data_IF_004623297353
#
_entry.id   IF_004623297353
#
_cell.length_a   1.000
_cell.length_b   1.000
_cell.length_c   1.000
_cell.angle_alpha   90.00
_cell.angle_beta   90.00
_cell.angle_gamma   90.00
#
_symmetry.space_group_name_H-M   'P 1'
#
loop_
_entity.id
_entity.type
_entity.pdbx_description
1 polymer ?
#
# COMPACT_ATOMS: atom_id res chain seq x y z
N UNK A 1 23.63 -15.07 -37.57
CA UNK A 1 23.51 -13.80 -36.47
C UNK A 1 22.94 -14.22 -35.64
N UNK A 2 21.62 -14.42 -35.80
CA UNK A 2 20.06 -14.41 -34.83
C UNK A 2 20.47 -15.55 -33.70
N UNK A 3 21.29 -16.35 -33.87
CA UNK A 3 20.96 -17.81 -32.86
C UNK A 3 22.19 -17.19 -31.88
N UNK A 4 23.36 -16.51 -32.23
CA UNK A 4 23.85 -15.58 -31.31
C UNK A 4 23.45 -14.52 -30.03
N UNK A 5 22.22 -13.85 -30.81
CA UNK A 5 21.45 -12.73 -30.24
C UNK A 5 20.54 -13.75 -28.89
N UNK A 6 19.73 -14.59 -29.80
CA UNK A 6 19.04 -15.66 -29.20
C UNK A 6 19.72 -16.08 -27.38
N UNK A 7 20.91 -16.52 -27.69
CA UNK A 7 21.31 -17.09 -26.46
C UNK A 7 21.98 -16.11 -25.64
N UNK A 8 22.44 -14.76 -26.18
CA UNK A 8 22.87 -14.11 -25.09
C UNK A 8 21.51 -13.43 -24.34
N UNK A 9 20.34 -13.39 -25.18
CA UNK A 9 19.27 -12.40 -24.52
C UNK A 9 18.50 -13.56 -23.50
N UNK A 10 18.90 -15.30 -24.07
CA UNK A 10 18.30 -16.46 -22.75
C UNK A 10 19.23 -16.16 -21.76
N UNK A 11 20.67 -16.09 -21.71
CA UNK A 11 21.34 -15.91 -20.40
C UNK A 11 21.08 -14.67 -19.32
N UNK A 12 21.16 -13.88 -20.48
CA UNK A 12 20.45 -12.77 -19.22
C UNK A 12 19.15 -12.44 -18.59
N UNK A 13 18.64 -13.59 -19.59
CA UNK A 13 16.39 -13.46 -18.92
C UNK A 13 17.08 -14.60 -17.54
N UNK A 14 18.00 -15.21 -17.80
CA UNK A 14 17.94 -16.55 -16.59
C UNK A 14 19.13 -15.93 -15.32
N UNK A 15 19.60 -15.01 -15.81
CA UNK A 15 20.59 -14.16 -14.86
C UNK A 15 19.68 -13.08 -14.50
N UNK A 16 18.56 -12.62 -14.99
CA UNK A 16 17.96 -11.62 -14.27
C UNK A 16 16.95 -12.51 -13.04
N UNK A 17 17.19 -11.83 -12.03
CA UNK A 17 15.90 -11.75 -10.43
C UNK A 17 15.02 -10.90 -10.88
N UNK A 18 14.01 -11.41 -9.68
CA UNK A 18 12.41 -10.69 -9.59
C UNK A 18 13.09 -9.63 -8.36
N UNK A 19 13.24 -8.70 -8.66
CA UNK A 19 13.28 -7.52 -7.65
C UNK A 19 11.64 -7.35 -6.76
N UNK A 20 11.66 -7.08 -5.91
CA UNK A 20 9.86 -7.38 -5.07
C UNK A 20 10.75 -6.40 -3.95
N UNK A 21 9.89 -5.17 -3.65
CA UNK A 21 10.06 -4.38 -2.65
C UNK A 21 10.31 -5.27 -1.59
N UNK A 22 10.73 -4.53 -0.15
CA UNK A 22 10.40 -5.47 0.67
C UNK A 22 8.94 -5.52 1.97
N UNK A 23 8.56 -6.04 2.50
CA UNK A 23 7.51 -5.55 2.84
C UNK A 23 8.15 -4.56 4.22
N UNK A 24 6.76 -3.45 4.53
CA UNK A 24 7.37 -2.41 5.08
C UNK A 24 6.05 -2.93 6.24
N UNK A 25 6.50 -2.31 7.27
CA UNK A 25 4.96 -2.05 8.70
C UNK A 25 5.36 -1.09 8.71
N UNK A 26 3.82 -0.38 7.87
CA UNK A 26 3.02 1.04 8.66
C UNK A 26 2.56 0.72 9.69
N UNK A 27 2.83 2.07 10.58
CA UNK A 27 2.37 2.30 11.69
C UNK A 27 1.94 3.59 11.66
N UNK A 28 0.52 3.74 11.86
CA UNK A 28 -0.74 4.78 12.26
C UNK A 28 0.33 5.61 13.18
N UNK A 29 0.81 6.88 12.84
CA UNK A 29 1.16 7.50 13.49
C UNK A 29 -0.63 8.87 14.24
N UNK A 30 -0.86 8.71 15.69
CA UNK A 30 -2.21 9.18 16.41
C UNK A 30 -1.98 10.30 16.51
N UNK A 31 -0.93 11.48 16.13
CA UNK A 31 -0.38 12.76 16.05
C UNK A 31 -1.11 13.25 14.57
N UNK A 32 -1.06 12.55 13.94
CA UNK A 32 -1.43 13.02 12.46
C UNK A 32 -2.80 12.40 11.88
N UNK A 33 -3.95 11.46 12.64
CA UNK A 33 -4.30 10.60 11.92
C UNK A 33 -5.48 10.57 13.05
N UNK A 34 -6.68 10.64 12.48
CA UNK A 34 -7.74 10.92 13.17
C UNK A 34 -9.09 9.12 12.68
N UNK A 35 -9.36 9.07 13.27
CA UNK A 35 -10.54 7.63 12.70
C UNK A 35 -12.12 8.38 13.38
N UNK A 36 -13.04 9.25 12.22
CA UNK A 36 -13.92 9.47 12.65
C UNK A 36 -14.93 9.03 12.11
N UNK A 37 -15.85 9.24 12.70
CA UNK A 37 -17.23 8.50 12.57
C UNK A 37 -18.41 9.40 12.04
N UNK A 38 -19.53 9.24 11.52
CA UNK A 38 -20.95 10.38 11.17
C UNK A 38 -22.07 9.87 11.01
N UNK A 39 -23.00 9.88 11.61
CA UNK A 39 -24.04 9.30 11.24
C UNK A 39 -25.59 10.76 10.49
N UNK A 40 -26.29 9.54 10.43
CA UNK A 40 -27.78 11.08 10.09
C UNK A 40 -28.53 10.64 11.13
N UNK A 41 -29.10 11.53 11.93
CA UNK A 41 -29.92 11.36 13.00
C UNK A 41 -31.39 11.59 12.20
N UNK A 42 -31.90 11.09 11.64
CA UNK A 42 -33.04 10.55 11.44
C UNK A 42 -33.30 12.43 10.49
N UNK A 43 -33.00 12.52 9.44
CA UNK A 43 -32.71 14.14 9.22
C UNK A 43 -32.44 15.52 10.22
N UNK A 44 -32.56 15.07 11.62
CA UNK A 44 -32.79 16.39 12.36
C UNK A 44 -31.46 16.71 12.60
N UNK A 45 -30.01 16.16 12.79
CA UNK A 45 -28.79 16.49 12.89
C UNK A 45 -27.77 15.40 12.03
N UNK A 46 -26.72 15.69 12.08
CA UNK A 46 -25.37 14.85 11.63
C UNK A 46 -24.35 14.86 12.65
N UNK A 47 -24.35 14.11 13.67
CA UNK A 47 -23.21 14.46 14.66
C UNK A 47 -22.03 13.32 14.03
N UNK A 48 -20.71 13.73 14.66
CA UNK A 48 -19.99 13.54 14.62
C UNK A 48 -18.66 12.79 15.91
N UNK A 49 -18.06 12.05 15.72
CA UNK A 49 -17.18 11.57 16.74
C UNK A 49 -15.71 10.73 16.19
N UNK A 50 -14.70 10.71 17.17
CA UNK A 50 -13.52 10.23 16.65
C UNK A 50 -13.20 9.23 17.80
N UNK A 51 -12.26 8.24 17.78
CA UNK A 51 -11.74 7.67 18.41
C UNK A 51 -10.45 7.94 18.91
N UNK A 52 -10.30 8.45 20.47
CA UNK A 52 -9.31 9.14 21.05
C UNK A 52 -7.82 8.20 21.24
N UNK A 53 -8.23 6.91 21.27
CA UNK A 53 -7.20 5.50 21.18
C UNK A 53 -6.99 4.84 19.87
N UNK A 54 -6.02 5.56 18.99
CA UNK A 54 -5.66 4.49 18.07
C UNK A 54 -4.36 3.95 17.74
N UNK A 55 -4.13 2.99 16.76
CA UNK A 55 -2.99 2.17 16.88
C UNK A 55 -1.28 2.59 16.94
#
# INVERSE_FOLDING_TARGET
MHLKTLSFSLAVALASTVTLAAPVDYKIDPTHTATVFSWNHFGFSTPSANFSDIQ
#
